data_IF_758703866462
#
_entry.id   IF_758703866462
#
_cell.length_a   1.000
_cell.length_b   1.000
_cell.length_c   1.000
_cell.angle_alpha   90.00
_cell.angle_beta   90.00
_cell.angle_gamma   90.00
#
_symmetry.space_group_name_H-M   'P 1'
#
loop_
_entity.id
_entity.type
_entity.pdbx_description
1 polymer ?
#
# COMPACT_ATOMS: atom_id res chain seq x y z
N UNK A 1 -41.44 -9.81 15.09
CA UNK A 1 -40.67 -8.77 13.96
C UNK A 1 -39.95 -7.88 14.08
N UNK A 2 -38.61 -8.04 14.10
CA UNK A 2 -37.98 -7.20 14.28
C UNK A 2 -37.16 -6.12 13.28
N UNK A 3 -37.83 -5.28 12.65
CA UNK A 3 -37.42 -4.25 12.06
C UNK A 3 -35.67 -3.45 11.65
N UNK A 4 -35.03 -4.49 10.88
CA UNK A 4 -33.70 -4.03 10.55
C UNK A 4 -33.67 -2.67 10.39
N UNK A 5 -33.58 -1.28 10.84
CA UNK A 5 -33.22 -0.22 10.42
C UNK A 5 -32.22 -0.59 9.69
N UNK A 6 -32.69 0.36 8.63
CA UNK A 6 -31.51 0.31 7.59
C UNK A 6 -30.42 1.77 7.69
N UNK A 7 -29.63 1.52 7.76
CA UNK A 7 -28.24 2.17 7.83
C UNK A 7 -27.94 3.05 6.55
N UNK A 8 -28.38 4.38 7.19
CA UNK A 8 -28.35 5.29 5.94
C UNK A 8 -26.95 5.78 5.66
N UNK A 9 -26.24 5.18 4.95
CA UNK A 9 -24.72 5.90 4.51
C UNK A 9 -24.69 7.38 4.02
N UNK A 10 -24.04 8.23 4.57
CA UNK A 10 -23.79 9.41 3.68
C UNK A 10 -23.02 8.91 2.50
N UNK A 11 -23.64 9.68 1.34
CA UNK A 11 -22.61 9.14 0.12
C UNK A 11 -21.23 9.59 0.10
N UNK A 12 -21.11 11.38 1.11
CA UNK A 12 -20.12 11.69 0.57
C UNK A 12 -19.64 12.46 2.46
N UNK A 13 -19.16 11.70 2.91
CA UNK A 13 -18.66 11.84 4.63
C UNK A 13 -18.17 12.93 4.72
N UNK A 14 -17.94 13.95 5.73
CA UNK A 14 -17.42 14.97 6.03
C UNK A 14 -16.30 14.25 6.52
N UNK A 15 -14.87 14.33 6.50
CA UNK A 15 -13.37 13.79 6.67
C UNK A 15 -12.91 14.91 7.11
N UNK A 16 -12.69 15.90 7.30
CA UNK A 16 -11.90 17.19 7.17
C UNK A 16 -11.17 17.19 8.26
N UNK A 17 -11.86 16.69 9.89
CA UNK A 17 -10.99 16.25 10.85
C UNK A 17 -10.66 15.19 11.43
N UNK A 18 -10.49 13.97 10.05
CA UNK A 18 -10.49 12.75 10.58
C UNK A 18 -9.26 12.57 11.09
N UNK A 19 -7.87 13.17 10.19
CA UNK A 19 -6.53 13.49 9.88
C UNK A 19 -5.85 13.94 11.60
N UNK A 20 -6.54 15.43 11.72
CA UNK A 20 -6.43 15.19 12.99
C UNK A 20 -6.18 14.69 14.52
N UNK A 21 -8.11 14.12 14.49
CA UNK A 21 -8.63 13.76 15.71
C UNK A 21 -7.87 12.01 15.48
N UNK A 22 -7.75 11.18 14.91
CA UNK A 22 -7.47 9.77 14.69
C UNK A 22 -5.75 9.44 14.08
N UNK A 23 -5.37 10.09 13.79
CA UNK A 23 -3.76 10.10 12.98
C UNK A 23 -3.12 9.97 14.80
N UNK A 24 -2.32 8.94 14.63
CA UNK A 24 -1.32 8.48 15.62
C UNK A 24 -0.02 9.04 15.20
N UNK A 25 1.05 10.01 16.07
CA UNK A 25 1.70 10.43 15.66
C UNK A 25 3.07 9.37 15.72
N UNK A 26 3.79 9.03 14.89
CA UNK A 26 4.86 8.05 15.07
C UNK A 26 6.21 8.47 14.25
N UNK A 27 7.70 8.29 14.71
CA UNK A 27 8.51 9.21 14.21
C UNK A 27 8.38 10.35 13.40
N UNK A 28 7.84 11.24 13.09
CA UNK A 28 7.44 12.43 12.77
C UNK A 28 6.50 12.23 11.26
N UNK A 29 5.96 10.89 11.04
CA UNK A 29 4.82 10.64 10.55
C UNK A 29 3.49 10.57 10.98
N UNK A 30 2.31 11.02 10.29
CA UNK A 30 1.15 10.76 11.24
C UNK A 30 0.32 9.49 10.28
N UNK A 31 0.23 8.16 11.37
CA UNK A 31 -0.05 7.03 11.07
C UNK A 31 -1.96 7.11 11.41
N UNK A 32 -2.67 6.84 10.00
CA UNK A 32 -3.93 6.12 10.13
C UNK A 32 -4.09 5.08 9.90
N UNK A 33 -4.86 4.52 10.58
CA UNK A 33 -5.17 2.91 10.57
C UNK A 33 -6.74 3.13 10.34
N UNK A 34 -7.11 2.18 9.35
CA UNK A 34 -8.41 1.75 8.90
C UNK A 34 -8.65 0.62 9.37
N UNK A 35 -9.48 0.66 10.14
CA UNK A 35 -9.78 -1.14 10.99
C UNK A 35 -10.49 -1.82 9.98
N UNK A 36 -10.15 -3.03 9.59
CA UNK A 36 -10.62 -4.26 9.36
C UNK A 36 -12.50 -4.39 9.47
N UNK A 37 -13.39 -4.69 9.48
CA UNK A 37 -14.96 -4.87 9.51
C UNK A 37 -14.58 -5.96 10.65
N UNK A 38 -14.54 -6.08 11.99
CA UNK A 38 -14.47 -6.78 13.05
C UNK A 38 -15.66 -7.81 13.15
N UNK A 39 -16.28 -7.72 12.24
CA UNK A 39 -17.46 -9.10 12.45
C UNK A 39 -17.31 -9.66 10.90
N UNK A 40 -17.30 -11.58 11.29
CA UNK A 40 -17.29 -12.55 10.24
C UNK A 40 -18.57 -12.07 9.55
N UNK A 41 -19.18 -11.78 8.72
CA UNK A 41 -20.30 -11.98 8.35
C UNK A 41 -21.20 -10.52 8.08
N UNK A 42 -20.19 -9.27 8.38
CA UNK A 42 -20.35 -7.68 8.48
C UNK A 42 -20.79 -7.41 7.15
N UNK A 43 -21.35 -8.27 6.00
CA UNK A 43 -21.70 -6.99 5.04
C UNK A 43 -20.86 -6.58 3.85
N UNK A 44 -21.32 -6.00 2.67
CA UNK A 44 -20.26 -5.40 1.72
C UNK A 44 -19.31 -4.28 2.38
N UNK A 45 -18.12 -4.58 2.64
CA UNK A 45 -17.05 -3.42 2.24
C UNK A 45 -16.95 -1.63 1.68
N UNK A 46 -18.15 -2.01 1.18
CA UNK A 46 -18.56 -0.69 0.37
C UNK A 46 -18.92 0.65 0.83
N UNK A 47 -19.22 0.33 2.01
CA UNK A 47 -18.94 2.25 3.00
C UNK A 47 -17.56 2.57 3.83
N UNK A 48 -16.66 1.54 4.08
CA UNK A 48 -15.40 1.71 4.14
C UNK A 48 -14.69 2.01 3.11
N UNK A 49 -15.27 1.61 1.65
CA UNK A 49 -13.95 2.27 0.73
C UNK A 49 -15.13 3.67 0.29
N UNK A 50 -15.45 3.68 0.41
CA UNK A 50 -16.56 5.67 0.46
C UNK A 50 -15.67 6.19 1.40
N UNK A 51 -15.21 5.68 2.59
CA UNK A 51 -14.91 6.73 3.39
C UNK A 51 -13.15 6.65 3.22
N UNK A 52 -12.66 5.82 3.01
CA UNK A 52 -10.77 5.81 2.41
C UNK A 52 -10.92 6.63 1.07
N UNK A 53 -11.62 6.60 0.51
CA UNK A 53 -11.31 7.58 -1.23
C UNK A 53 -12.21 8.67 -0.51
N UNK A 54 -13.03 9.19 0.32
CA UNK A 54 -13.26 10.72 0.43
C UNK A 54 -12.23 11.32 1.45
N UNK A 55 -11.49 10.52 2.18
CA UNK A 55 -10.10 10.71 2.99
C UNK A 55 -9.20 11.37 2.28
N UNK A 56 -8.95 10.26 1.00
CA UNK A 56 -7.50 10.42 0.52
C UNK A 56 -8.00 11.94 -0.46
N UNK A 57 -9.34 11.66 -1.30
CA UNK A 57 -9.35 12.85 -1.91
C UNK A 57 -9.29 14.33 -0.75
N UNK A 58 -9.39 14.80 0.42
CA UNK A 58 -9.50 15.69 1.29
C UNK A 58 -7.51 15.90 1.17
N UNK A 59 -7.46 14.74 2.26
CA UNK A 59 -5.89 15.24 2.31
C UNK A 59 -4.94 15.65 1.64
N UNK A 60 -5.00 15.19 -0.38
CA UNK A 60 -4.17 15.62 -1.07
C UNK A 60 -4.77 16.84 -1.66
N UNK A 61 -5.85 17.17 -1.47
CA UNK A 61 -6.25 18.42 -1.79
C UNK A 61 -5.86 19.16 -1.24
N UNK A 62 -5.37 19.15 0.21
CA UNK A 62 -5.57 20.44 1.26
C UNK A 62 -4.08 20.82 1.42
N UNK A 63 -2.91 19.61 1.75
CA UNK A 63 -2.03 19.74 1.87
C UNK A 63 -0.31 19.29 0.93
N UNK A 64 0.35 20.16 0.50
CA UNK A 64 1.35 19.57 0.26
C UNK A 64 2.55 18.67 1.15
N UNK A 65 1.51 17.54 1.07
CA UNK A 65 2.37 16.47 2.00
C UNK A 65 1.91 15.15 1.23
N UNK A 66 2.74 14.07 1.43
CA UNK A 66 2.98 12.43 1.07
C UNK A 66 2.54 11.71 1.54
N UNK A 67 1.46 10.98 0.91
CA UNK A 67 0.10 10.15 1.64
C UNK A 67 0.68 8.96 1.01
N UNK A 68 1.43 7.79 1.66
CA UNK A 68 1.76 6.43 1.84
C UNK A 68 0.67 5.52 2.18
N UNK A 69 -0.05 5.10 1.38
CA UNK A 69 -1.09 4.22 1.39
C UNK A 69 -0.73 2.17 1.30
N UNK A 70 -0.59 1.68 2.38
CA UNK A 70 -0.01 0.58 3.12
C UNK A 70 -1.45 -0.20 2.21
N UNK A 71 -0.93 -1.22 1.18
CA UNK A 71 -2.90 -1.87 1.03
C UNK A 71 -2.11 -3.51 1.20
N UNK A 72 -3.51 -4.16 1.72
CA UNK A 72 -3.00 -5.83 1.15
C UNK A 72 -2.60 -5.98 0.16
N UNK A 73 -1.70 -7.47 0.63
CA UNK A 73 -1.61 -8.11 -0.42
C UNK A 73 -2.72 -8.41 -1.44
N UNK A 74 -3.05 -7.79 -2.26
CA UNK A 74 -3.80 -8.85 -3.77
C UNK A 74 -4.41 -7.97 -4.54
N UNK A 75 -5.72 -8.09 -5.42
CA UNK A 75 -6.28 -7.07 -6.33
C UNK A 75 -7.54 -6.79 -5.85
N UNK A 76 -7.71 -7.01 -5.13
CA UNK A 76 -9.35 -6.72 -4.66
C UNK A 76 -9.91 -5.86 -3.91
N UNK A 77 -8.98 -5.12 -3.63
CA UNK A 77 -8.84 -3.15 -3.08
C UNK A 77 -8.38 -2.53 -4.28
N UNK A 78 -7.93 -2.82 -5.15
CA UNK A 78 -8.08 -2.11 -6.84
C UNK A 78 -9.81 -2.51 -7.65
N UNK A 79 -9.85 -3.43 -7.09
CA UNK A 79 -11.62 -3.84 -7.81
C UNK A 79 -12.58 -2.38 -7.15
N UNK A 80 -12.18 -2.46 -6.27
CA UNK A 80 -12.91 -1.47 -5.19
C UNK A 80 -12.53 0.02 -5.67
N UNK A 81 -11.66 0.38 -6.32
CA UNK A 81 -10.78 1.48 -6.64
C UNK A 81 -11.23 2.47 -5.59
N UNK A 82 -10.37 2.13 -4.39
CA UNK A 82 -9.99 2.63 -3.18
C UNK A 82 -8.85 3.41 -3.49
N UNK A 83 -7.93 2.73 -4.60
CA UNK A 83 -6.89 3.78 -4.99
C UNK A 83 -6.73 4.33 -6.20
N UNK A 84 -8.18 4.62 -6.76
CA UNK A 84 -8.78 6.06 -7.50
C UNK A 84 -7.77 7.45 -6.95
N UNK A 85 -7.27 8.16 -7.77
CA UNK A 85 -7.14 9.37 -7.74
C UNK A 85 -5.71 9.70 -7.03
N UNK A 86 -4.34 8.55 -6.61
CA UNK A 86 -3.31 8.65 -6.40
C UNK A 86 -2.41 8.75 -7.39
N UNK A 87 -1.24 9.23 -7.19
CA UNK A 87 -0.48 9.32 -8.42
C UNK A 87 0.33 8.66 -8.85
N UNK A 88 0.86 8.21 -8.22
CA UNK A 88 1.41 6.57 -8.19
C UNK A 88 1.48 5.26 -7.42
N UNK A 89 1.55 4.01 -8.27
CA UNK A 89 1.36 2.71 -7.43
C UNK A 89 2.60 1.96 -7.43
N UNK A 90 2.78 1.83 -5.86
CA UNK A 90 4.19 1.23 -6.02
C UNK A 90 4.41 -0.43 -6.29
N UNK A 91 4.59 -1.50 -7.46
CA UNK A 91 4.24 -2.35 -7.11
C UNK A 91 5.39 -3.70 -6.78
N UNK A 92 5.41 -3.85 -5.76
CA UNK A 92 6.32 -4.82 -4.94
C UNK A 92 6.28 -5.89 -5.60
N UNK A 93 7.53 -6.91 -6.11
CA UNK A 93 7.65 -7.95 -6.96
C UNK A 93 9.08 -8.44 -5.88
N UNK A 94 8.40 -9.92 -5.88
CA UNK A 94 9.33 -11.00 -4.87
C UNK A 94 10.07 -12.11 -6.18
N UNK A 95 11.21 -12.86 -6.39
CA UNK A 95 11.71 -13.57 -6.88
C UNK A 95 10.97 -14.90 -7.33
N UNK A 96 9.61 -14.53 -8.20
CA UNK A 96 9.00 -15.49 -8.20
C UNK A 96 7.64 -15.52 -9.12
N UNK A 97 7.95 -16.19 -10.59
CA UNK A 97 7.06 -15.85 -11.91
C UNK A 97 5.46 -15.74 -10.94
N UNK A 98 4.79 -15.84 -10.21
CA UNK A 98 3.50 -16.05 -9.12
C UNK A 98 3.33 -14.38 -8.91
N UNK A 99 4.96 -13.79 -8.27
CA UNK A 99 4.68 -12.32 -7.79
C UNK A 99 4.49 -11.74 -9.21
N UNK A 100 5.00 -11.73 -10.21
CA UNK A 100 5.35 -11.12 -11.26
C UNK A 100 3.99 -10.68 -12.31
N UNK A 101 3.22 -12.43 -12.06
CA UNK A 101 2.23 -11.99 -12.66
C UNK A 101 0.81 -11.32 -12.14
N UNK A 102 1.11 -11.48 -10.69
CA UNK A 102 0.32 -10.84 -9.97
C UNK A 102 0.65 -9.16 -9.95
N UNK A 103 2.11 -8.71 -10.04
CA UNK A 103 2.27 -7.42 -10.56
C UNK A 103 2.03 -7.18 -11.57
N UNK A 104 1.71 -7.39 -12.95
CA UNK A 104 1.22 -7.41 -14.20
C UNK A 104 -0.47 -7.35 -13.97
N UNK A 105 -1.29 -8.01 -12.96
CA UNK A 105 -2.62 -8.28 -12.79
C UNK A 105 -2.99 -6.50 -12.45
N UNK A 106 -2.10 -5.90 -11.29
CA UNK A 106 -1.96 -4.88 -10.75
C UNK A 106 -1.91 -3.98 -11.45
N UNK A 107 -0.94 -3.87 -12.24
CA UNK A 107 -0.77 -2.86 -13.49
C UNK A 107 -1.88 -2.28 -14.26
N UNK A 108 -2.82 -3.76 -15.00
CA UNK A 108 -3.60 -3.37 -15.38
C UNK A 108 -4.63 -3.08 -14.84
N UNK A 109 -5.12 -3.28 -13.50
CA UNK A 109 -6.41 -2.99 -12.74
C UNK A 109 -5.76 -1.39 -12.83
N UNK A 110 -4.21 -1.10 -12.33
CA UNK A 110 -4.26 0.72 -12.20
C UNK A 110 -4.52 1.36 -13.12
N UNK A 111 -4.75 0.80 -14.72
CA UNK A 111 -4.80 1.63 -15.94
C UNK A 111 -6.41 1.90 -15.74
N UNK A 112 -7.17 0.92 -15.37
CA UNK A 112 -8.75 0.70 -15.34
C UNK A 112 -9.07 1.82 -14.60
N UNK A 113 -8.37 1.98 -13.38
CA UNK A 113 -8.67 2.78 -12.31
C UNK A 113 -8.32 4.63 -12.54
N UNK A 114 -7.49 4.58 -13.71
CA UNK A 114 -6.95 5.85 -14.25
C UNK A 114 -5.38 5.83 -13.20
N UNK A 115 -4.76 5.12 -12.76
CA UNK A 115 -3.07 5.01 -12.27
C UNK A 115 -2.63 4.87 -13.56
N UNK A 116 -2.10 5.91 -13.90
CA UNK A 116 -0.99 5.88 -15.10
C UNK A 116 0.52 5.37 -14.68
N UNK A 117 0.84 5.62 -13.42
CA UNK A 117 2.02 6.06 -12.93
C UNK A 117 2.66 4.20 -12.18
N UNK A 118 2.94 3.54 -12.48
CA UNK A 118 3.69 2.14 -12.10
C UNK A 118 4.80 2.63 -11.95
N UNK A 119 5.18 1.91 -10.49
CA UNK A 119 6.55 1.90 -10.09
C UNK A 119 6.78 0.27 -9.60
N UNK A 120 8.05 -0.13 -9.74
CA UNK A 120 8.50 -1.72 -9.93
C UNK A 120 9.31 -1.35 -8.85
N UNK A 121 9.46 -2.69 -7.73
CA UNK A 121 10.14 -2.79 -6.58
C UNK A 121 10.60 -3.98 -6.57
N UNK A 122 11.87 -4.64 -6.69
CA UNK A 122 12.21 -5.63 -6.22
C UNK A 122 12.40 -6.34 -5.25
N UNK A 123 11.49 -7.37 -4.16
CA UNK A 123 11.75 -7.54 -2.54
C UNK A 123 12.50 -9.23 -3.00
N UNK A 124 13.16 -9.40 -1.12
CA UNK A 124 13.88 -9.87 -1.02
C UNK A 124 14.52 -11.33 -1.86
N UNK A 125 15.41 -10.00 -2.38
CA UNK A 125 16.49 -10.24 -3.52
C UNK A 125 17.21 -11.37 -2.88
N UNK A 126 18.02 -12.23 -2.90
CA UNK A 126 18.56 -12.75 -2.49
C UNK A 126 20.19 -13.10 -3.24
N UNK A 127 20.08 -13.34 -4.45
CA UNK A 127 21.54 -13.50 -5.14
C UNK A 127 20.90 -12.39 -6.42
N UNK A 128 22.60 -12.27 -7.47
CA UNK A 128 22.41 -11.86 -8.96
C UNK A 128 21.45 -12.14 -9.47
N UNK A 129 21.12 -13.45 -9.35
CA UNK A 129 20.34 -14.03 -10.23
C UNK A 129 18.80 -14.11 -10.51
N UNK A 130 18.32 -13.68 -8.61
CA UNK A 130 17.02 -13.57 -8.18
C UNK A 130 16.49 -11.96 -9.30
N UNK A 131 17.67 -11.16 -8.78
CA UNK A 131 17.18 -9.62 -10.25
C UNK A 131 17.74 -9.89 -11.18
N UNK A 132 18.14 -10.33 -11.98
CA UNK A 132 18.34 -10.73 -13.48
C UNK A 132 16.56 -11.56 -13.76
N UNK A 133 15.90 -12.38 -12.86
CA UNK A 133 15.14 -13.40 -13.22
C UNK A 133 14.10 -12.19 -13.24
N UNK A 134 13.87 -11.12 -12.14
CA UNK A 134 12.95 -10.19 -12.15
C UNK A 134 12.87 -9.52 -13.25
N UNK A 135 14.42 -8.83 -13.61
CA UNK A 135 14.15 -7.72 -14.68
C UNK A 135 14.04 -8.41 -16.20
N UNK A 136 14.17 -9.70 -16.55
CA UNK A 136 14.08 -10.27 -17.55
C UNK A 136 12.72 -10.67 -17.71
N UNK A 137 11.73 -10.77 -16.09
CA UNK A 137 10.68 -11.19 -16.61
C UNK A 137 9.73 -9.65 -16.94
N UNK A 138 10.04 -8.73 -16.13
CA UNK A 138 9.61 -7.28 -15.90
C UNK A 138 9.63 -6.49 -17.54
N UNK A 139 10.75 -7.48 -18.85
CA UNK A 139 10.56 -6.49 -19.69
C UNK A 139 11.32 -5.30 -19.84
N UNK A 140 10.34 -4.55 -20.60
CA UNK A 140 10.75 -2.54 -20.58
C UNK A 140 10.70 -2.23 -19.53
N UNK A 141 9.64 -2.66 -18.33
CA UNK A 141 9.59 -1.84 -17.19
C UNK A 141 10.78 -1.51 -16.52
N UNK A 142 10.67 -0.37 -15.75
CA UNK A 142 12.15 -0.32 -15.07
C UNK A 142 11.71 -0.37 -13.66
N UNK A 143 12.80 -0.90 -12.53
CA UNK A 143 12.55 -0.87 -11.39
C UNK A 143 13.29 0.33 -10.72
N UNK A 144 12.81 1.12 -9.61
CA UNK A 144 13.27 1.79 -8.99
C UNK A 144 14.10 1.65 -7.97
N UNK A 145 14.19 0.13 -7.54
CA UNK A 145 15.11 -0.62 -6.99
C UNK A 145 15.02 -1.61 -6.48
N UNK A 146 16.06 -2.42 -5.80
CA UNK A 146 15.82 -3.75 -5.14
C UNK A 146 15.84 -3.59 -3.97
N UNK A 147 15.62 -4.19 -2.69
CA UNK A 147 15.61 -4.51 -1.78
C UNK A 147 16.07 -6.20 -1.44
N UNK A 148 17.26 -6.25 -0.60
CA UNK A 148 17.88 -7.63 -0.36
C UNK A 148 17.00 -8.02 0.70
N UNK A 149 17.35 -9.42 0.82
CA UNK A 149 16.71 -10.56 2.16
C UNK A 149 17.54 -10.14 3.27
N UNK A 150 16.91 -9.42 3.97
CA UNK A 150 17.37 -8.99 5.34
C UNK A 150 17.18 -10.03 6.46
N UNK A 151 17.61 -10.74 6.81
CA UNK A 151 17.12 -11.72 7.80
C UNK A 151 16.79 -10.99 9.29
N UNK A 152 17.30 -9.95 9.78
CA UNK A 152 16.85 -9.00 10.90
C UNK A 152 14.93 -8.95 10.59
N UNK A 153 14.83 -8.26 9.59
CA UNK A 153 13.41 -8.09 9.04
C UNK A 153 12.65 -9.19 9.35
N UNK A 154 13.24 -10.68 8.92
CA UNK A 154 11.87 -11.28 9.07
C UNK A 154 12.25 -11.99 10.96
N UNK A 155 13.12 -11.82 11.44
CA UNK A 155 13.21 -12.46 13.16
C UNK A 155 12.45 -11.21 13.23
N UNK A 156 12.67 -9.67 13.27
CA UNK A 156 11.84 -9.09 13.90
C UNK A 156 10.15 -8.53 13.91
N UNK A 157 9.52 -8.98 12.72
CA UNK A 157 8.03 -9.55 12.67
C UNK A 157 7.94 -10.42 13.32
N UNK A 158 8.59 -11.42 13.98
CA UNK A 158 8.10 -12.73 14.83
C UNK A 158 8.31 -12.45 16.13
N UNK A 159 9.30 -11.34 16.54
CA UNK A 159 9.43 -10.91 17.78
C UNK A 159 8.71 -9.99 17.82
N UNK A 160 7.88 -9.41 17.06
CA UNK A 160 6.72 -8.33 17.55
C UNK A 160 7.89 -7.27 17.65
N UNK A 161 9.11 -6.61 17.09
CA UNK A 161 9.83 -5.58 16.69
C UNK A 161 9.69 -4.47 15.48
N UNK A 162 10.08 -3.76 15.76
CA UNK A 162 9.89 -2.52 14.70
C UNK A 162 11.32 -2.70 13.80
N UNK A 163 10.32 -3.11 12.35
CA UNK A 163 11.56 -3.36 11.58
C UNK A 163 13.01 -2.20 11.85
N UNK A 164 12.21 -0.81 11.44
CA UNK A 164 12.95 0.13 11.68
C UNK A 164 14.30 0.19 12.57
N UNK A 165 13.84 -0.36 13.98
CA UNK A 165 15.01 -0.35 15.16
C UNK A 165 15.88 -1.97 15.01
N UNK A 166 15.27 -2.43 14.07
CA UNK A 166 16.40 -3.36 14.09
C UNK A 166 17.61 -3.30 12.84
N UNK A 167 16.96 -2.31 11.75
CA UNK A 167 18.10 -2.29 10.24
C UNK A 167 19.15 -1.37 10.76
N UNK A 168 20.12 -1.47 10.18
CA UNK A 168 21.80 -0.94 10.71
C UNK A 168 21.50 0.46 9.36
N UNK A 169 22.48 1.38 9.61
CA UNK A 169 22.01 2.69 8.61
C UNK A 169 22.45 2.68 7.26
N UNK A 170 23.27 1.47 7.20
CA UNK A 170 23.58 0.70 5.67
C UNK A 170 22.04 0.42 5.11
N UNK A 171 21.81 -0.82 5.62
CA UNK A 171 20.30 -1.28 5.52
C UNK A 171 19.09 0.05 5.08
N UNK A 172 18.97 1.09 6.25
CA UNK A 172 18.27 2.18 5.70
C UNK A 172 18.76 2.90 4.89
N UNK A 173 19.64 3.04 4.71
CA UNK A 173 20.02 4.01 3.20
C UNK A 173 19.51 3.83 2.06
N UNK A 174 19.76 2.36 1.71
CA UNK A 174 19.10 1.53 0.55
C UNK A 174 17.24 2.21 0.05
N UNK A 175 16.31 2.02 1.86
CA UNK A 175 15.36 2.39 1.53
C UNK A 175 15.21 4.55 0.89
N UNK A 176 16.15 5.06 1.66
CA UNK A 176 16.78 6.33 1.77
C UNK A 176 16.51 6.77 -0.20
N UNK A 177 17.71 6.16 -0.54
CA UNK A 177 17.75 6.34 -1.96
C UNK A 177 16.71 5.80 -2.72
N UNK A 178 15.91 4.79 -2.37
CA UNK A 178 14.61 4.82 -3.45
C UNK A 178 13.65 6.13 -3.44
N UNK A 179 13.79 6.90 -2.06
CA UNK A 179 12.95 8.12 -2.13
C UNK A 179 13.47 9.19 -2.66
N UNK A 180 14.54 8.88 -3.35
CA UNK A 180 15.27 10.31 -4.27
C UNK A 180 15.08 9.83 -5.69
N UNK A 181 13.99 9.20 -6.10
CA UNK A 181 13.88 8.72 -7.59
C UNK A 181 12.64 8.85 -7.49
#
# INVERSE_FOLDING_TARGET
KVRSSGQIFTLNPDVSDVAERFACPVRGLHLLVVGAASRGGGGCACPESTFIRSLVDELVLARDETLLMDMEAGVEHLGRATARGVDAMVVVVEPGMRSVQCGFEIERMCAEIGVGRILWLANKVATPDDLDFITSALGERSLIGALPTIERVRLSDRDGRSVYDVLTEEEKEVFRLLLQR
#
